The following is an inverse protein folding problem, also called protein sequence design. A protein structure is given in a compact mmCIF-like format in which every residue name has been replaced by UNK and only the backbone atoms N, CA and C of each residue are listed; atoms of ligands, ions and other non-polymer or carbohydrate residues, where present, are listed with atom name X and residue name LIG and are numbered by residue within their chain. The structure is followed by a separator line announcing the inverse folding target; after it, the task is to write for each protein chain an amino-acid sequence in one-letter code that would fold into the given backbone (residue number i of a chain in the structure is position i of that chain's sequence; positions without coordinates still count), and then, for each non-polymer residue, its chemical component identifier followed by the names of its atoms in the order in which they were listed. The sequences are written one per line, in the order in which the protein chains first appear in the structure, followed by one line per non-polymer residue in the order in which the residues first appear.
data_IF_424284530818
#
_entry.id   IF_424284530818
#
_cell.length_a   1.000
_cell.length_b   1.000
_cell.length_c   1.000
_cell.angle_alpha   90.00
_cell.angle_beta   90.00
_cell.angle_gamma   90.00
#
_symmetry.space_group_name_H-M   'P 1'
#
loop_
_entity.id
_entity.type
_entity.pdbx_description
1 polymer ?
#
# COMPACT_ATOMS: atom_id res chain seq x y z
N UNK A 1 7.95 6.64 6.70
CA UNK A 1 8.20 7.47 7.56
C UNK A 1 9.58 7.23 8.39
N UNK A 2 9.89 5.88 8.96
CA UNK A 2 10.93 5.55 9.44
C UNK A 2 12.30 6.11 9.05
N UNK A 3 12.55 5.97 7.48
CA UNK A 3 13.11 6.49 6.99
C UNK A 3 13.51 7.58 7.08
N UNK A 4 12.44 8.64 7.08
CA UNK A 4 12.38 10.48 7.04
C UNK A 4 12.72 10.41 8.74
N UNK A 5 12.66 9.52 9.58
CA UNK A 5 13.20 10.03 11.17
C UNK A 5 14.10 9.05 11.61
N UNK A 6 14.82 9.07 10.70
CA UNK A 6 16.23 8.12 11.11
C UNK A 6 16.51 6.82 11.95
N UNK A 7 14.70 6.64 12.08
CA UNK A 7 14.65 5.08 12.47
C UNK A 7 15.19 3.70 12.08
N UNK A 8 15.26 2.72 12.91
CA UNK A 8 16.25 1.38 12.48
C UNK A 8 14.50 1.37 11.73
N UNK A 9 15.17 -0.10 10.40
CA UNK A 9 13.84 -0.17 9.43
C UNK A 9 12.55 -1.06 10.27
N UNK A 10 11.57 -0.66 10.03
CA UNK A 10 10.68 -1.36 11.23
C UNK A 10 10.36 -3.02 10.75
N UNK A 11 10.22 -4.07 11.76
CA UNK A 11 10.14 -5.33 11.89
C UNK A 11 8.64 -5.81 10.73
N UNK A 12 9.06 -5.89 9.92
CA UNK A 12 7.61 -6.88 8.94
C UNK A 12 7.11 -7.58 8.99
N UNK A 13 6.33 -8.51 9.44
CA UNK A 13 5.23 -9.33 9.51
C UNK A 13 4.23 -9.84 9.14
N UNK A 14 4.00 -10.29 7.80
CA UNK A 14 2.45 -10.85 7.58
C UNK A 14 2.40 -11.88 8.15
N UNK A 15 0.98 -11.89 8.59
CA UNK A 15 0.37 -12.93 9.31
C UNK A 15 -0.15 -13.95 8.49
N UNK A 16 -0.08 -15.15 9.02
CA UNK A 16 -0.91 -16.33 8.38
C UNK A 16 0.04 -17.74 9.26
N UNK A 17 -0.56 -18.30 8.61
CA UNK A 17 0.21 -20.06 9.26
C UNK A 17 1.13 -20.14 10.12
N UNK A 18 1.41 -20.09 11.16
CA UNK A 18 2.48 -20.25 12.26
C UNK A 18 2.90 -18.89 12.59
N UNK A 19 2.68 -17.83 11.83
CA UNK A 19 3.54 -16.16 12.38
C UNK A 19 3.57 -16.00 13.80
N UNK A 20 2.54 -16.43 14.24
CA UNK A 20 1.64 -16.03 15.76
C UNK A 20 2.95 -15.27 16.62
N UNK A 21 3.42 -16.52 17.00
CA UNK A 21 5.12 -16.47 18.20
C UNK A 21 6.20 -16.05 17.51
N UNK A 22 6.21 -15.15 15.94
CA UNK A 22 6.98 -14.24 15.38
C UNK A 22 6.48 -13.09 15.90
N UNK A 23 5.24 -12.32 15.25
CA UNK A 23 5.16 -11.59 15.26
C UNK A 23 5.21 -11.39 17.16
N UNK A 24 4.58 -11.83 17.96
CA UNK A 24 4.91 -11.79 19.30
C UNK A 24 6.02 -11.62 20.03
N UNK A 25 7.13 -12.09 19.45
CA UNK A 25 8.82 -11.96 19.62
C UNK A 25 8.88 -10.13 19.01
N UNK A 26 8.58 -10.20 18.14
CA UNK A 26 8.92 -9.02 17.52
C UNK A 26 8.32 -7.66 17.90
N UNK A 27 6.89 -7.99 18.59
CA UNK A 27 6.31 -7.19 19.51
C UNK A 27 7.18 -6.51 20.87
N UNK A 28 7.31 -7.87 21.33
CA UNK A 28 8.40 -7.81 22.68
C UNK A 28 9.61 -7.24 22.92
N UNK A 29 10.30 -7.35 21.21
CA UNK A 29 11.57 -6.82 21.35
C UNK A 29 11.59 -5.29 20.63
N UNK A 30 10.32 -4.84 20.40
CA UNK A 30 9.92 -3.31 19.51
C UNK A 30 9.63 -2.64 21.13
N UNK A 31 9.20 -3.26 21.78
CA UNK A 31 8.72 -2.22 23.40
C UNK A 31 10.11 -2.04 24.40
N UNK A 32 10.95 -3.28 24.02
CA UNK A 32 12.38 -2.82 24.53
C UNK A 32 12.87 -1.58 24.03
N UNK A 33 12.93 -2.22 22.78
CA UNK A 33 13.98 -1.83 21.94
C UNK A 33 13.56 -0.12 21.50
N UNK A 34 12.06 0.36 21.38
CA UNK A 34 11.63 1.31 20.74
C UNK A 34 11.64 1.62 19.24
N UNK A 35 11.55 0.04 18.73
CA UNK A 35 11.57 0.19 17.18
C UNK A 35 9.78 -0.55 16.68
N UNK A 36 9.81 0.43 15.59
CA UNK A 36 8.50 -0.13 14.56
C UNK A 36 8.12 -1.16 14.58
N UNK A 37 6.84 -1.88 14.84
CA UNK A 37 6.82 -3.38 13.98
C UNK A 37 5.13 -3.33 13.00
N UNK A 38 5.28 -3.65 12.03
CA UNK A 38 4.21 -4.01 11.02
C UNK A 38 3.96 -4.78 10.83
N UNK A 39 2.53 -5.32 11.50
CA UNK A 39 1.72 -6.44 11.46
C UNK A 39 1.10 -6.20 10.08
N UNK A 40 1.28 -7.43 8.81
CA UNK A 40 0.56 -7.31 7.98
C UNK A 40 -0.21 -8.87 7.75
N UNK A 41 -2.08 -8.19 7.16
CA UNK A 41 -2.71 -9.71 6.36
C UNK A 41 -3.10 -9.81 8.23
N UNK A 42 -3.71 -8.75 8.39
CA UNK A 42 -4.20 -9.14 10.17
C UNK A 42 -5.37 -9.66 10.42
N UNK A 43 -6.39 -9.88 8.65
CA UNK A 43 -7.34 -10.72 8.86
C UNK A 43 -7.14 -12.36 8.67
N UNK A 44 -5.76 -12.60 8.33
CA UNK A 44 -5.66 -14.07 8.42
C UNK A 44 -4.98 -14.31 9.38
N UNK A 45 -5.21 -13.39 10.76
CA UNK A 45 -4.37 -13.74 11.79
C UNK A 45 -5.66 -13.84 12.56
N UNK A 46 -7.01 -13.66 13.12
CA UNK A 46 -7.77 -13.19 13.93
C UNK A 46 -7.27 -13.46 15.34
N UNK A 47 -7.03 -14.92 15.73
CA UNK A 47 -6.47 -15.31 16.99
C UNK A 47 -5.96 -14.73 17.79
N UNK A 48 -4.56 -14.22 17.37
CA UNK A 48 -3.47 -13.07 17.82
C UNK A 48 -4.09 -11.50 18.15
N UNK A 49 -5.05 -11.52 17.03
CA UNK A 49 -5.66 -10.23 17.06
C UNK A 49 -6.79 -9.83 18.21
N UNK A 50 -7.34 -11.35 18.49
CA UNK A 50 -8.38 -10.53 19.86
C UNK A 50 -7.73 -11.02 21.23
N UNK A 51 -6.56 -12.13 21.24
CA UNK A 51 -5.73 -11.65 22.25
C UNK A 51 -4.61 -10.49 22.27
N UNK A 52 -4.60 -9.45 21.12
CA UNK A 52 -3.86 -8.31 20.82
C UNK A 52 -3.96 -7.27 22.26
N UNK A 53 -5.37 -6.90 22.31
CA UNK A 53 -5.54 -5.77 23.65
C UNK A 53 -5.12 -6.36 24.60
N UNK A 54 -4.77 -7.47 25.42
CA UNK A 54 -4.76 -7.83 26.66
C UNK A 54 -3.14 -7.64 26.50
N UNK A 55 -2.52 -8.37 25.38
CA UNK A 55 -0.74 -8.34 25.63
C UNK A 55 -0.81 -6.63 25.59
N UNK A 56 -1.33 -5.65 24.51
CA UNK A 56 -0.87 -4.60 24.08
C UNK A 56 -0.90 -3.60 26.21
N UNK A 57 -2.13 -4.06 26.63
CA UNK A 57 -2.25 -3.70 28.00
C UNK A 57 -1.28 -3.94 29.16
N UNK A 58 -0.90 -4.82 28.86
CA UNK A 58 0.16 -5.98 29.82
C UNK A 58 1.73 -5.14 29.01
N UNK A 59 1.92 -4.97 28.38
CA UNK A 59 2.94 -4.24 27.93
C UNK A 59 2.98 -2.53 27.90
N UNK A 60 2.16 -2.21 28.52
CA UNK A 60 2.01 -0.75 28.75
C UNK A 60 2.84 -0.10 29.38
N UNK A 61 3.21 -0.94 30.46
CA UNK A 61 3.78 -0.11 31.82
C UNK A 61 5.68 0.03 31.11
N UNK A 62 5.92 -1.35 31.13
CA UNK A 62 6.95 -1.02 30.04
C UNK A 62 7.76 -0.94 28.49
N UNK A 63 6.95 0.20 28.32
CA UNK A 63 6.61 0.72 26.59
C UNK A 63 7.48 1.96 26.28
N UNK A 64 8.70 1.15 25.85
CA UNK A 64 9.55 2.77 24.96
C UNK A 64 8.68 4.06 24.23
N UNK A 65 8.66 5.22 24.49
CA UNK A 65 7.67 5.53 23.91
C UNK A 65 7.87 6.20 22.66
N UNK A 66 8.84 5.83 21.33
CA UNK A 66 9.19 5.99 20.31
C UNK A 66 8.75 4.63 19.91
N UNK A 67 8.55 3.47 20.50
CA UNK A 67 7.62 2.33 19.67
C UNK A 67 6.06 2.60 19.44
N UNK A 68 6.17 2.06 18.11
CA UNK A 68 4.63 2.17 17.54
C UNK A 68 4.38 1.15 17.03
N UNK A 69 3.44 0.45 16.93
CA UNK A 69 2.52 -0.75 16.53
C UNK A 69 1.84 -0.04 15.15
N UNK A 70 2.00 -0.95 13.96
CA UNK A 70 1.18 -1.14 12.69
C UNK A 70 0.54 -2.34 12.05
N UNK A 71 -0.92 -2.12 12.03
CA UNK A 71 -1.31 -3.27 11.56
C UNK A 71 -2.23 -2.79 10.34
N UNK A 72 -1.72 -3.97 9.36
CA UNK A 72 -2.58 -3.57 8.13
C UNK A 72 -4.32 -5.23 7.96
N UNK A 73 -4.80 -4.53 7.75
CA UNK A 73 -6.18 -5.59 7.75
C UNK A 73 -6.68 -5.02 6.44
N UNK A 74 -7.59 -6.26 5.92
CA UNK A 74 -9.26 -6.34 5.04
C UNK A 74 -10.22 -5.66 6.23
N UNK A 75 -11.03 -5.11 5.91
CA UNK A 75 -12.51 -5.35 6.75
C UNK A 75 -13.17 -6.45 6.81
N UNK A 76 -13.08 -7.10 8.54
CA UNK A 76 -13.52 -8.17 8.35
C UNK A 76 -14.36 -8.40 9.69
N UNK A 77 -15.36 -8.72 9.59
CA UNK A 77 -16.81 -8.39 10.98
C UNK A 77 -16.57 -9.31 11.95
N UNK A 78 -15.36 -10.55 12.10
CA UNK A 78 -14.98 -11.19 13.26
C UNK A 78 -13.00 -10.17 14.31
N UNK A 79 -13.23 -8.94 13.86
CA UNK A 79 -12.14 -8.25 14.11
C UNK A 79 -12.68 -7.58 15.13
N UNK A 80 -11.12 -8.19 16.34
CA UNK A 80 -11.59 -7.22 17.87
C UNK A 80 -12.58 -6.36 17.64
N UNK A 81 -13.38 -5.61 18.38
CA UNK A 81 -13.65 -4.21 18.40
C UNK A 81 -12.91 -3.40 19.67
N UNK A 82 -12.62 -4.09 20.48
CA UNK A 82 -11.80 -3.40 21.59
C UNK A 82 -10.25 -2.65 21.09
N UNK A 83 -9.53 -3.54 20.44
CA UNK A 83 -8.80 -3.72 19.80
C UNK A 83 -9.19 -1.99 18.55
N UNK A 84 -10.08 -1.97 18.12
CA UNK A 84 -10.21 -1.45 16.96
C UNK A 84 -10.54 0.27 17.79
N UNK A 85 -10.81 0.04 19.10
CA UNK A 85 -11.62 1.48 19.74
C UNK A 85 -10.24 2.03 20.20
N UNK A 86 -9.07 1.16 20.55
CA UNK A 86 -7.80 1.47 21.12
C UNK A 86 -7.13 2.47 20.01
N UNK A 87 -6.95 1.90 18.57
CA UNK A 87 -6.47 1.87 17.64
C UNK A 87 -7.13 3.37 16.66
N UNK A 88 -5.73 4.09 16.38
CA UNK A 88 -6.23 5.27 15.51
C UNK A 88 -6.11 4.26 13.79
N UNK A 89 -7.43 4.69 13.42
CA UNK A 89 -8.19 4.31 11.91
C UNK A 89 -7.81 5.08 10.88
N UNK A 90 -7.41 4.41 10.26
CA UNK A 90 -6.65 4.90 8.90
C UNK A 90 -7.07 3.91 7.75
N UNK A 91 -8.05 4.43 6.68
CA UNK A 91 -8.82 3.81 5.37
C UNK A 91 -7.47 4.41 4.45
N UNK A 92 -7.28 2.76 3.50
CA UNK A 92 -6.72 3.73 2.09
C UNK A 92 -7.21 3.16 1.04
N UNK A 93 -8.55 4.39 0.71
CA UNK A 93 -8.64 3.95 -0.54
C UNK A 93 -8.65 4.19 -1.80
N UNK A 94 -8.53 3.75 -2.75
CA UNK A 94 -8.57 4.40 -4.33
C UNK A 94 -8.82 5.97 -4.73
N UNK A 95 -8.18 6.61 -5.05
CA UNK A 95 -8.47 8.12 -5.60
C UNK A 95 -9.83 7.88 -5.96
N UNK A 96 -10.81 9.09 -5.81
CA UNK A 96 -11.85 9.41 -6.00
C UNK A 96 -11.85 10.39 -7.71
N UNK A 97 -11.97 9.82 -8.44
CA UNK A 97 -12.16 10.78 -9.74
C UNK A 97 -10.87 10.56 -10.66
N UNK A 98 -11.34 10.91 -11.63
CA UNK A 98 -10.56 10.70 -13.38
C UNK A 98 -9.01 12.25 -12.92
N UNK A 99 -9.39 12.97 -12.70
CA UNK A 99 -8.39 14.34 -12.08
C UNK A 99 -7.28 13.58 -10.88
N UNK A 100 -8.29 12.68 -9.82
CA UNK A 100 -7.08 11.93 -8.76
C UNK A 100 -6.69 11.24 -9.31
N UNK A 101 -7.11 10.10 -10.05
CA UNK A 101 -6.33 9.16 -10.17
C UNK A 101 -4.89 9.61 -11.02
N UNK A 102 -5.21 10.53 -12.60
CA UNK A 102 -3.85 11.05 -12.72
C UNK A 102 -2.94 11.33 -12.53
N UNK A 103 -3.12 12.18 -11.27
CA UNK A 103 -2.74 13.33 -10.31
C UNK A 103 -1.70 12.15 -9.44
N UNK A 104 -2.21 11.21 -9.05
CA UNK A 104 -1.56 10.12 -8.29
C UNK A 104 -0.49 9.65 -8.86
N UNK A 105 -0.95 9.22 -10.43
CA UNK A 105 0.23 8.05 -11.43
C UNK A 105 1.39 9.37 -11.57
N UNK A 106 1.40 10.62 -11.65
CA UNK A 106 2.21 11.92 -11.63
C UNK A 106 2.65 12.03 -10.16
N UNK A 107 2.77 11.63 -9.50
CA UNK A 107 3.44 11.76 -7.95
C UNK A 107 4.59 11.09 -7.77
N UNK A 108 5.46 11.77 -7.51
CA UNK A 108 6.77 11.37 -7.37
C UNK A 108 7.17 10.30 -6.62
N UNK A 109 7.66 8.90 -7.24
CA UNK A 109 7.75 7.55 -6.44
C UNK A 109 6.88 6.90 -6.61
N UNK A 110 5.60 7.11 -7.18
CA UNK A 110 4.72 6.31 -7.71
C UNK A 110 5.22 5.49 -9.21
N UNK A 111 4.26 6.57 -10.26
CA UNK A 111 4.14 5.51 -11.82
C UNK A 111 5.46 6.16 -12.49
N UNK A 112 5.13 7.45 -12.52
CA UNK A 112 5.97 8.68 -13.40
C UNK A 112 6.44 9.81 -12.39
N UNK A 113 7.46 9.72 -12.75
CA UNK A 113 8.80 10.80 -12.39
C UNK A 113 9.36 11.50 -13.21
N UNK A 114 9.93 12.36 -12.89
CA UNK A 114 10.84 13.46 -13.75
C UNK A 114 11.60 12.84 -14.95
N UNK A 115 12.33 11.82 -14.57
CA UNK A 115 13.64 11.24 -15.13
C UNK A 115 12.78 10.39 -16.37
N UNK A 116 11.22 9.85 -15.96
CA UNK A 116 10.69 8.66 -17.10
C UNK A 116 10.11 9.95 -18.18
N UNK A 117 9.77 11.64 -17.61
CA UNK A 117 9.18 11.98 -18.29
C UNK A 117 10.28 12.50 -19.46
N UNK A 118 11.27 12.68 -18.82
CA UNK A 118 12.63 12.50 -20.10
C UNK A 118 13.09 12.17 -20.57
N UNK A 119 12.59 10.56 -20.20
CA UNK A 119 13.62 9.21 -20.85
C UNK A 119 13.66 9.11 -22.16
N UNK A 120 12.66 9.35 -22.92
CA UNK A 120 12.55 9.76 -24.21
C UNK A 120 12.70 10.95 -24.92
N UNK A 121 13.41 11.46 -25.49
CA UNK A 121 13.25 12.66 -26.40
C UNK A 121 12.72 13.18 -27.74
N UNK A 122 11.63 12.60 -27.18
CA UNK A 122 10.28 12.83 -28.93
C UNK A 122 9.62 13.45 -28.40
N UNK A 123 8.39 14.10 -29.07
CA UNK A 123 7.25 14.86 -28.62
C UNK A 123 6.27 13.82 -28.55
N UNK A 124 6.30 12.74 -29.07
CA UNK A 124 5.55 12.17 -28.85
C UNK A 124 5.40 10.81 -27.70
N UNK A 125 6.76 10.65 -26.96
CA UNK A 125 6.44 10.05 -25.31
C UNK A 125 5.89 11.04 -24.59
N UNK A 126 5.55 11.94 -24.25
CA UNK A 126 5.42 13.10 -23.70
C UNK A 126 3.90 12.64 -23.70
N UNK A 127 3.56 12.61 -24.81
CA UNK A 127 1.91 12.57 -25.74
C UNK A 127 1.14 11.46 -24.98
N UNK A 128 1.98 10.12 -25.56
CA UNK A 128 1.78 8.63 -25.55
C UNK A 128 1.19 8.61 -23.89
N UNK A 129 2.57 8.98 -22.80
CA UNK A 129 2.71 8.72 -21.87
C UNK A 129 1.74 9.26 -20.67
N UNK A 130 1.12 10.20 -21.08
CA UNK A 130 0.06 11.27 -20.46
C UNK A 130 -1.52 10.49 -21.12
N UNK A 131 -1.63 10.39 -22.28
CA UNK A 131 -2.28 9.67 -22.71
C UNK A 131 -3.18 7.94 -22.51
N UNK A 132 -1.61 6.89 -22.29
CA UNK A 132 -1.51 5.56 -21.02
C UNK A 132 -2.18 5.88 -19.26
N UNK A 133 -1.68 6.88 -18.76
CA UNK A 133 -2.40 7.21 -17.63
C UNK A 133 -3.38 7.80 -17.36
N UNK A 134 -3.76 8.85 -18.54
CA UNK A 134 -5.21 8.86 -18.74
C UNK A 134 -6.23 7.90 -18.67
N UNK A 135 -6.16 7.15 -19.89
CA UNK A 135 -6.78 5.42 -19.84
C UNK A 135 -6.48 5.03 -18.99
N UNK A 136 -5.45 4.40 -18.19
CA UNK A 136 -5.79 4.11 -17.08
C UNK A 136 -6.43 4.42 -15.79
N UNK A 137 -6.78 5.46 -15.77
CA UNK A 137 -7.39 6.42 -14.91
C UNK A 137 -8.53 5.95 -15.04
N UNK A 138 -9.17 6.18 -16.44
CA UNK A 138 -11.22 6.07 -16.85
C UNK A 138 -11.23 4.55 -16.82
N UNK A 139 -10.01 3.83 -17.12
CA UNK A 139 -10.38 1.92 -16.43
C UNK A 139 -10.86 1.86 -15.14
N UNK A 140 -10.31 2.56 -14.13
CA UNK A 140 -9.81 2.52 -12.99
C UNK A 140 -11.03 3.18 -12.58
N UNK A 141 -11.91 4.26 -12.60
CA UNK A 141 -13.12 4.84 -12.69
C UNK A 141 -13.91 4.33 -12.75
N UNK A 142 -14.20 3.71 -14.30
CA UNK A 142 -15.05 2.86 -15.01
C UNK A 142 -15.74 1.78 -14.22
N UNK A 143 -14.35 1.14 -13.53
CA UNK A 143 -14.90 0.13 -12.17
C UNK A 143 -15.92 0.54 -11.33
N UNK A 144 -16.22 1.50 -11.01
CA UNK A 144 -17.13 2.18 -9.83
C UNK A 144 -18.48 1.51 -10.23
N UNK A 145 -18.97 1.53 -11.64
CA UNK A 145 -20.35 1.04 -12.30
C UNK A 145 -20.59 -0.43 -12.34
N UNK A 146 -19.83 -0.77 -11.82
CA UNK A 146 -19.86 -2.16 -11.93
C UNK A 146 -20.18 -2.79 -13.24
N UNK A 147 -21.52 -3.97 -13.45
CA UNK A 147 -21.83 -4.45 -14.78
C UNK A 147 -22.32 -3.52 -15.91
N UNK A 148 -22.32 -1.66 -15.65
CA UNK A 148 -22.62 -1.57 -16.48
C UNK A 148 -21.38 -0.70 -16.99
N UNK A 149 -20.10 -0.82 -16.31
CA UNK A 149 -18.47 -0.16 -16.84
C UNK A 149 -17.97 -1.83 -17.43
N UNK A 150 -18.15 -2.79 -16.66
CA UNK A 150 -17.48 -4.20 -16.86
C UNK A 150 -18.13 -5.41 -17.05
N UNK A 151 -18.16 -6.43 -17.34
CA UNK A 151 -19.01 -8.03 -17.72
C UNK A 151 -18.61 -8.67 -16.32
N UNK A 152 -17.16 -8.40 -16.58
CA UNK A 152 -16.27 -9.00 -15.69
C UNK A 152 -15.38 -7.85 -14.89
N UNK A 153 -15.65 -8.23 -13.58
CA UNK A 153 -14.81 -7.10 -12.74
C UNK A 153 -13.14 -7.36 -13.14
N UNK A 154 -12.29 -6.40 -13.31
CA UNK A 154 -10.92 -7.11 -13.62
C UNK A 154 -9.86 -5.82 -12.33
N UNK A 155 -9.12 -6.47 -11.50
CA UNK A 155 -8.82 -5.34 -11.07
C UNK A 155 -7.50 -4.83 -11.20
N UNK A 156 -7.38 -4.02 -12.13
CA UNK A 156 -6.20 -2.88 -13.04
C UNK A 156 -5.66 -2.41 -12.04
N UNK A 157 -4.50 -2.89 -11.75
CA UNK A 157 -3.51 -1.97 -10.74
C UNK A 157 -2.57 -1.48 -11.13
N UNK A 158 -1.43 -0.61 -10.61
CA UNK A 158 -0.11 0.27 -11.10
C UNK A 158 0.77 -1.07 -12.00
N UNK A 159 0.81 -2.32 -11.98
CA UNK A 159 1.53 -2.76 -12.17
C UNK A 159 1.14 -3.26 -13.97
N UNK A 160 -0.22 -3.05 -14.30
CA UNK A 160 -0.39 -2.81 -15.54
C UNK A 160 0.26 -1.79 -16.14
N UNK A 161 -0.52 -1.04 -15.47
CA UNK A 161 -0.07 0.49 -16.37
C UNK A 161 1.75 0.18 -16.19
N UNK A 162 2.58 0.12 -15.11
CA UNK A 162 3.94 0.29 -15.75
C UNK A 162 4.40 -0.63 -16.57
N UNK A 163 3.41 -2.27 -16.95
CA UNK A 163 4.08 -2.86 -17.70
C UNK A 163 3.96 -2.42 -19.68
N UNK A 164 2.79 -1.66 -19.42
CA UNK A 164 2.19 -0.82 -20.55
C UNK A 164 3.18 0.43 -21.04
N UNK A 165 3.82 0.87 -19.78
CA UNK A 165 4.96 2.32 -20.34
C UNK A 165 6.11 1.53 -20.36
N UNK A 166 6.18 0.46 -19.57
CA UNK A 166 7.55 -0.26 -20.17
C UNK A 166 8.20 -0.80 -21.76
N UNK A 167 6.59 -1.64 -21.70
CA UNK A 167 6.17 -1.71 -23.20
C UNK A 167 6.84 -0.39 -24.41
N UNK A 168 6.02 0.77 -24.31
CA UNK A 168 6.04 1.76 -25.05
C UNK A 168 7.36 2.14 -24.63
N UNK A 169 8.23 2.12 -23.73
CA UNK A 169 9.85 2.90 -23.79
C UNK A 169 10.77 2.05 -24.44
N UNK A 170 10.43 0.76 -24.25
CA UNK A 170 11.39 0.08 -24.93
C UNK A 170 10.77 0.21 -26.52
N UNK A 171 9.97 0.13 -26.89
CA UNK A 171 9.45 0.14 -28.79
C UNK A 171 9.81 1.06 -29.10
N UNK A 172 9.88 2.58 -28.39
CA UNK A 172 10.39 3.79 -28.73
C UNK A 172 11.82 4.04 -28.95
N UNK A 173 12.01 3.21 -27.85
CA UNK A 173 13.74 2.71 -28.03
C UNK A 173 13.97 1.92 -29.35
N UNK A 174 13.58 1.62 -29.89
CA UNK A 174 14.27 0.15 -30.62
C UNK A 174 13.97 0.95 -31.83
N UNK A 175 13.39 1.57 -32.19
CA UNK A 175 13.44 2.47 -33.61
C UNK A 175 12.08 3.53 -34.31
N UNK A 176 12.47 4.54 -34.80
CA UNK A 176 11.96 4.83 -35.83
C UNK A 176 10.39 4.66 -36.32
N UNK A 177 9.50 5.29 -36.51
CA UNK A 177 7.98 4.81 -36.54
C UNK A 177 8.19 5.38 -38.08
#
# INVERSE_FOLDING_TARGET
LCRKKKLPPPAVISLGEGQEPVALKAINAGVVNGTWVLLQNCELGLGLMNDMEAIINKLKENMDPSFRLFITALPNPEFPLGLLQMCIKVTNEPPAGLKAGLLRSYTPGIMVDQDKIERVDTSQWRQLLFSMCFLHSIVQERRKFGPLGWCIPYEYNNGDLQSCILFLEKHLYNGPI
#
